data_IF_351214554705
#
_entry.id   IF_351214554705
#
_cell.length_a   1.000
_cell.length_b   1.000
_cell.length_c   1.000
_cell.angle_alpha   90.00
_cell.angle_beta   90.00
_cell.angle_gamma   90.00
#
_symmetry.space_group_name_H-M   'P 1'
#
loop_
_entity.id
_entity.type
_entity.pdbx_description
1 polymer ?
#
# COMPACT_ATOMS: atom_id res chain seq x y z
N UNK A 1 18.91 19.96 -16.71
CA UNK A 1 19.19 19.23 -15.65
C UNK A 1 18.22 18.38 -15.48
N UNK A 2 19.08 16.99 -16.03
CA UNK A 2 18.63 15.70 -15.84
C UNK A 2 18.69 15.46 -14.14
N UNK A 3 17.46 15.46 -13.67
CA UNK A 3 16.91 15.34 -12.60
C UNK A 3 17.11 13.45 -12.67
N UNK A 4 17.89 12.79 -12.23
CA UNK A 4 17.69 11.41 -11.94
C UNK A 4 17.04 11.05 -10.88
N UNK A 5 16.17 11.90 -10.45
CA UNK A 5 14.94 11.76 -9.68
C UNK A 5 13.64 10.54 -10.31
N UNK A 6 12.88 10.01 -9.60
CA UNK A 6 12.50 9.20 -10.42
C UNK A 6 11.15 9.23 -9.29
N UNK A 7 9.65 8.76 -9.88
CA UNK A 7 8.75 8.34 -8.85
C UNK A 7 7.90 7.41 -9.31
N UNK A 8 6.93 6.80 -7.91
CA UNK A 8 6.42 5.55 -8.33
C UNK A 8 5.63 6.04 -7.29
N UNK A 9 4.50 4.75 -7.58
CA UNK A 9 3.54 4.40 -6.70
C UNK A 9 4.12 2.91 -6.17
N UNK A 10 3.71 3.23 -4.25
CA UNK A 10 4.41 2.03 -3.64
C UNK A 10 2.45 1.32 -3.45
N UNK A 11 1.97 0.16 -3.57
CA UNK A 11 0.77 -0.02 -2.82
C UNK A 11 1.22 -1.26 -2.03
N UNK A 12 0.42 -1.68 -1.12
CA UNK A 12 0.71 -2.77 0.19
C UNK A 12 -1.01 -2.99 -0.02
N UNK A 13 -1.17 -4.27 -0.06
CA UNK A 13 -2.72 -5.02 -0.72
C UNK A 13 -2.65 -5.87 0.10
N UNK A 14 -4.10 -5.95 1.03
CA UNK A 14 -4.41 -7.08 1.31
C UNK A 14 -5.14 -7.79 1.21
N UNK A 15 -5.10 -9.08 0.70
CA UNK A 15 -6.62 -10.01 0.16
C UNK A 15 -6.45 -10.62 0.98
N UNK A 16 -8.00 -11.13 1.05
CA UNK A 16 -8.79 -11.88 1.63
C UNK A 16 -10.09 -12.53 0.94
N UNK A 17 -10.87 -13.71 1.13
CA UNK A 17 -11.77 -13.73 0.45
C UNK A 17 -12.77 -13.39 0.12
N UNK A 18 -13.45 -13.20 -1.14
CA UNK A 18 -14.31 -12.18 -0.90
C UNK A 18 -15.60 -12.03 -0.42
N UNK A 19 -16.24 -12.81 0.50
CA UNK A 19 -17.48 -13.03 1.23
C UNK A 19 -16.70 -12.50 2.21
N UNK A 20 -15.57 -11.79 2.97
CA UNK A 20 -15.34 -11.32 3.82
C UNK A 20 -15.72 -10.02 4.32
N UNK A 21 -15.95 -9.67 5.23
CA UNK A 21 -16.16 -7.78 5.41
C UNK A 21 -15.33 -6.82 5.24
N UNK A 22 -15.31 -6.12 4.82
CA UNK A 22 -14.64 -4.84 4.69
C UNK A 22 -13.84 -4.41 6.44
N UNK A 23 -14.59 -4.44 7.64
CA UNK A 23 -14.11 -4.13 8.81
C UNK A 23 -12.72 -5.61 9.06
N UNK A 24 -12.68 -6.41 8.70
CA UNK A 24 -11.55 -7.82 8.68
C UNK A 24 -10.70 -7.20 7.86
N UNK A 25 -10.74 -6.80 6.51
CA UNK A 25 -9.77 -6.12 6.10
C UNK A 25 -8.94 -4.98 6.71
N UNK A 26 -9.88 -3.78 7.20
CA UNK A 26 -9.33 -2.72 8.40
C UNK A 26 -9.18 -3.05 9.53
N UNK A 27 -9.50 -4.75 9.92
CA UNK A 27 -8.49 -5.02 11.27
C UNK A 27 -6.77 -5.77 11.40
N UNK A 28 -6.97 -6.13 10.19
CA UNK A 28 -5.88 -6.73 9.25
C UNK A 28 -5.19 -5.60 8.90
N UNK A 29 -5.22 -4.09 8.18
CA UNK A 29 -4.52 -3.10 8.10
C UNK A 29 -4.23 -2.91 9.90
N UNK A 30 -4.94 -2.05 10.33
CA UNK A 30 -4.78 -1.83 11.97
C UNK A 30 -3.76 -2.30 12.72
N UNK A 31 -3.67 -3.31 12.55
CA UNK A 31 -3.07 -4.77 13.32
C UNK A 31 -1.90 -5.06 13.07
N UNK A 32 -1.62 -4.59 11.60
CA UNK A 32 -0.60 -5.50 10.87
C UNK A 32 0.28 -4.41 10.01
N UNK A 33 -0.41 -3.78 9.24
CA UNK A 33 0.66 -2.73 8.29
C UNK A 33 0.62 -1.61 9.10
N UNK A 34 -0.23 -0.42 8.98
CA UNK A 34 -0.47 0.86 9.66
C UNK A 34 0.78 0.51 10.72
N UNK A 35 1.27 -0.25 12.13
CA UNK A 35 2.05 0.18 12.71
C UNK A 35 3.64 -0.17 12.03
N UNK A 36 3.71 -1.26 11.19
CA UNK A 36 4.84 -1.23 10.20
C UNK A 36 5.36 -0.42 9.51
N UNK A 37 4.11 0.64 8.86
CA UNK A 37 4.56 1.55 7.79
C UNK A 37 4.93 2.51 8.52
N UNK A 38 5.10 2.76 10.08
CA UNK A 38 5.52 3.99 10.90
C UNK A 38 6.32 4.10 10.89
N UNK A 39 7.32 2.90 10.81
CA UNK A 39 8.94 3.21 10.92
C UNK A 39 9.55 2.19 10.30
N UNK A 40 10.08 2.08 8.88
CA UNK A 40 10.69 1.67 7.84
C UNK A 40 12.04 1.74 7.73
N UNK A 41 13.61 1.60 8.49
CA UNK A 41 14.61 2.30 8.39
C UNK A 41 15.63 1.88 7.09
N UNK A 42 14.99 0.37 6.75
CA UNK A 42 15.77 -0.47 5.69
C UNK A 42 14.88 0.79 4.18
N UNK A 43 13.60 1.31 3.98
CA UNK A 43 13.06 1.86 2.87
C UNK A 43 13.52 3.42 3.07
N UNK A 44 13.45 3.77 3.73
CA UNK A 44 14.39 5.27 4.23
C UNK A 44 15.61 5.55 3.62
N UNK A 45 15.98 4.71 3.65
CA UNK A 45 17.73 4.43 3.07
C UNK A 45 17.46 4.39 1.42
N UNK A 46 16.56 4.23 0.88
CA UNK A 46 16.20 3.77 -0.22
C UNK A 46 15.89 4.98 -0.98
N UNK A 47 14.89 5.79 -0.36
CA UNK A 47 13.75 7.09 -1.02
C UNK A 47 14.08 7.81 -0.49
N UNK A 48 14.07 9.19 -0.91
CA UNK A 48 13.93 10.40 -0.45
C UNK A 48 12.99 10.92 0.05
N UNK A 49 11.60 10.55 -0.40
CA UNK A 49 10.12 10.63 -0.12
C UNK A 49 9.03 10.06 -0.27
N UNK A 50 8.41 9.95 0.85
CA UNK A 50 6.80 8.83 0.61
C UNK A 50 5.60 9.67 1.51
N UNK A 51 4.57 10.15 0.86
CA UNK A 51 3.24 10.50 0.67
C UNK A 51 2.23 9.51 0.85
N UNK A 52 0.97 9.62 2.09
CA UNK A 52 -0.03 8.73 1.59
C UNK A 52 -0.64 9.20 0.68
N UNK A 53 -1.21 8.59 -0.47
CA UNK A 53 -2.19 8.71 -1.19
C UNK A 53 -3.52 8.56 -1.47
N UNK A 54 -3.54 7.00 -1.12
CA UNK A 54 -4.89 6.74 -0.57
C UNK A 54 -5.24 5.68 -0.02
N UNK A 55 -6.37 4.84 0.61
CA UNK A 55 -6.99 3.68 0.83
C UNK A 55 -7.88 2.93 -0.46
N UNK A 56 -7.89 2.32 -1.18
CA UNK A 56 -8.93 1.78 -2.11
C UNK A 56 -9.46 0.01 -1.44
N UNK A 57 -10.94 -0.05 -0.98
CA UNK A 57 -11.47 -1.38 -1.62
C UNK A 57 -11.68 -1.93 -2.95
N UNK A 58 -10.74 -2.84 -3.30
CA UNK A 58 -11.14 -3.38 -4.30
C UNK A 58 -11.89 -5.26 -4.26
N UNK A 59 -12.01 -5.65 -5.57
CA UNK A 59 -13.07 -7.03 -5.63
C UNK A 59 -12.71 -7.71 -6.84
N UNK A 60 -12.23 -8.80 -6.71
CA UNK A 60 -12.47 -9.20 -8.11
C UNK A 60 -13.92 -9.41 -8.96
N UNK A 61 -14.25 -8.50 -9.52
CA UNK A 61 -14.62 -8.44 -10.32
C UNK A 61 -15.61 -9.14 -11.40
N UNK A 62 -14.53 -10.50 -11.52
CA UNK A 62 -14.53 -12.06 -12.79
C UNK A 62 -14.64 -12.58 -12.11
N UNK A 63 -14.53 -12.92 -11.45
CA UNK A 63 -14.64 -14.33 -10.58
C UNK A 63 -15.07 -14.20 -8.44
N UNK A 64 -15.12 -13.24 -8.45
CA UNK A 64 -15.50 -12.95 -7.24
C UNK A 64 -14.85 -13.73 -5.98
N UNK A 65 -13.54 -13.89 -6.43
CA UNK A 65 -12.37 -14.92 -5.59
C UNK A 65 -12.17 -14.21 -3.96
N UNK A 66 -11.96 -12.68 -4.35
CA UNK A 66 -10.91 -12.07 -3.09
C UNK A 66 -11.84 -10.76 -3.66
N UNK A 67 -11.41 -10.06 -2.33
CA UNK A 67 -11.78 -8.50 -1.71
C UNK A 67 -10.13 -7.90 -1.20
N UNK A 68 -10.11 -6.75 -1.23
CA UNK A 68 -8.72 -6.69 -1.01
C UNK A 68 -8.94 -5.21 -0.06
N UNK A 69 -7.81 -4.38 0.36
CA UNK A 69 -7.84 -3.25 0.70
C UNK A 69 -6.55 -2.61 0.17
N UNK A 70 -6.11 -1.77 -0.54
CA UNK A 70 -4.74 -1.42 -1.29
C UNK A 70 -4.47 0.27 -0.37
N UNK A 71 -3.16 -0.16 0.40
CA UNK A 71 -2.87 1.36 0.85
C UNK A 71 -1.79 2.24 -0.17
N UNK A 72 -1.93 2.86 -0.37
CA UNK A 72 -1.00 3.45 -1.79
C UNK A 72 -0.04 4.81 -1.00
N UNK A 73 1.13 4.73 -1.45
CA UNK A 73 1.94 6.06 -1.07
C UNK A 73 2.79 6.24 -2.41
N UNK A 74 2.82 7.75 -2.61
CA UNK A 74 3.71 8.45 -3.68
C UNK A 74 5.22 8.24 -3.38
N UNK A 75 5.98 7.74 -3.91
CA UNK A 75 7.63 7.81 -3.66
C UNK A 75 8.67 8.40 -4.41
N UNK A 76 9.59 9.20 -4.02
CA UNK A 76 10.71 9.74 -4.98
C UNK A 76 12.13 9.18 -4.44
N UNK A 77 12.71 8.48 -5.55
CA UNK A 77 13.90 8.16 -5.37
C UNK A 77 14.62 8.50 -6.71
N UNK A 78 16.08 8.17 -6.32
CA UNK A 78 17.21 8.69 -6.91
C UNK A 78 17.49 6.72 -7.99
N UNK A 79 18.27 6.94 -9.52
CA UNK A 79 18.61 5.91 -9.79
C UNK A 79 20.04 5.77 -10.47
#
# INVERSE_FOLDING_TARGET
>A
LDSDTWQAELHIEVFLPAQVPDSELDSWMESRIYPAMSAIPALSGLITTMVTQGYEYRRDDDMALWSSADLTYSITYEM
#
